data_IF_755158239429
#
_entry.id   IF_755158239429
#
_cell.length_a   1.000
_cell.length_b   1.000
_cell.length_c   1.000
_cell.angle_alpha   90.00
_cell.angle_beta   90.00
_cell.angle_gamma   90.00
#
_symmetry.space_group_name_H-M   'P 1'
#
loop_
_entity.id
_entity.type
_entity.pdbx_description
1 polymer ?
#
# COMPACT_ATOMS: atom_id res chain seq x y z
N UNK A 1 -28.93 28.19 9.04
CA UNK A 1 -28.20 26.84 9.66
C UNK A 1 -26.60 27.65 9.05
N UNK A 2 -25.66 27.86 9.65
CA UNK A 2 -24.53 28.13 9.69
C UNK A 2 -23.69 26.61 10.16
N UNK A 3 -23.76 25.49 8.70
CA UNK A 3 -23.36 24.73 9.02
C UNK A 3 -21.35 24.93 8.93
N UNK A 4 -20.77 24.45 10.00
CA UNK A 4 -19.48 24.46 9.86
C UNK A 4 -19.29 23.79 8.99
N UNK A 5 -17.81 24.89 8.07
CA UNK A 5 -17.64 24.36 7.15
C UNK A 5 -17.07 22.82 6.72
N UNK A 6 -17.67 22.32 5.41
CA UNK A 6 -17.14 21.01 5.06
C UNK A 6 -15.53 20.44 5.04
N UNK A 7 -14.91 20.15 5.77
CA UNK A 7 -13.81 19.43 5.91
C UNK A 7 -13.53 18.65 4.58
N UNK A 8 -12.73 19.14 3.69
CA UNK A 8 -11.80 18.63 2.38
C UNK A 8 -10.70 17.92 3.02
N UNK A 9 -10.37 16.45 2.10
CA UNK A 9 -8.81 16.19 1.75
C UNK A 9 -8.40 15.95 0.50
N UNK A 10 -7.81 16.03 0.44
CA UNK A 10 -6.74 15.65 -1.29
C UNK A 10 -6.19 14.07 -0.97
N UNK A 11 -6.24 13.31 -1.94
CA UNK A 11 -5.70 11.89 -2.31
C UNK A 11 -5.11 12.04 -3.40
N UNK A 12 -3.58 11.79 -3.48
CA UNK A 12 -2.75 11.52 -4.69
C UNK A 12 -2.96 10.41 -5.45
N UNK A 13 -3.09 10.12 -6.56
CA UNK A 13 -2.90 8.98 -7.53
C UNK A 13 -2.27 9.52 -8.50
N UNK A 14 -1.97 8.00 -9.03
CA UNK A 14 -0.93 8.09 -10.52
C UNK A 14 -1.13 6.97 -11.28
N UNK A 15 -0.77 6.89 -12.59
CA UNK A 15 -1.06 5.53 -13.46
C UNK A 15 -0.33 4.25 -12.27
N UNK A 16 -0.82 2.95 -12.36
CA UNK A 16 -0.42 2.33 -12.38
C UNK A 16 0.12 0.83 -13.39
N UNK A 17 -0.43 1.25 -14.35
CA UNK A 17 -0.64 0.59 -15.84
C UNK A 17 -0.55 1.35 -17.25
N UNK A 18 0.07 1.21 -18.43
CA UNK A 18 -0.07 1.89 -19.78
C UNK A 18 -1.82 2.04 -20.02
N UNK A 19 -2.38 0.66 -19.57
CA UNK A 19 -3.86 0.70 -19.79
C UNK A 19 -4.30 1.22 -19.17
N UNK A 20 -4.37 1.81 -18.18
CA UNK A 20 -5.11 3.21 -16.66
C UNK A 20 -4.91 3.94 -17.50
N UNK A 21 -3.78 4.77 -18.06
CA UNK A 21 -3.13 5.90 -19.07
C UNK A 21 -4.09 5.71 -20.34
N UNK A 22 -3.98 4.80 -21.21
CA UNK A 22 -5.20 4.80 -22.29
C UNK A 22 -6.78 4.49 -21.76
N UNK A 23 -7.59 4.35 -20.43
CA UNK A 23 -8.43 4.71 -19.83
C UNK A 23 -8.61 5.82 -19.77
N UNK A 24 -8.24 6.40 -18.91
CA UNK A 24 -8.37 7.80 -18.67
C UNK A 24 -8.25 9.14 -20.05
N UNK A 25 -7.29 8.66 -20.86
CA UNK A 25 -7.22 9.33 -21.98
C UNK A 25 -6.71 8.53 -23.34
N UNK A 26 -7.97 8.76 -24.02
CA UNK A 26 -8.07 7.79 -24.80
C UNK A 26 -7.09 8.15 -26.13
N UNK A 27 -7.09 9.04 -26.51
CA UNK A 27 -5.78 9.76 -26.89
C UNK A 27 -4.44 9.13 -26.69
N UNK A 28 -4.10 8.18 -25.97
CA UNK A 28 -2.83 7.39 -25.59
C UNK A 28 -3.06 5.63 -26.08
N UNK A 29 -4.06 5.78 -26.86
CA UNK A 29 -4.69 4.47 -27.41
C UNK A 29 -3.64 4.43 -28.40
N UNK A 30 -2.67 3.62 -28.79
CA UNK A 30 -2.01 3.25 -29.99
C UNK A 30 -0.70 3.60 -29.71
N UNK A 31 -0.31 4.95 -29.19
CA UNK A 31 0.99 5.22 -28.82
C UNK A 31 2.19 4.46 -28.27
N UNK A 32 3.48 4.81 -28.70
CA UNK A 32 4.37 3.72 -27.71
C UNK A 32 4.63 4.22 -26.63
N UNK A 33 4.64 3.23 -25.84
CA UNK A 33 5.05 3.87 -24.10
C UNK A 33 6.32 4.49 -23.82
N UNK A 34 7.36 4.44 -24.99
CA UNK A 34 8.32 5.88 -24.70
C UNK A 34 7.68 7.41 -24.82
N UNK A 35 6.96 7.03 -25.75
CA UNK A 35 5.82 8.62 -26.20
C UNK A 35 5.01 8.91 -24.92
N UNK A 36 4.27 7.65 -24.58
CA UNK A 36 3.38 8.40 -23.48
C UNK A 36 3.85 8.46 -22.10
N UNK A 37 5.11 7.54 -21.66
CA UNK A 37 6.15 7.91 -20.99
C UNK A 37 6.47 9.55 -20.55
N UNK A 38 7.23 10.24 -22.20
CA UNK A 38 8.04 11.50 -22.19
C UNK A 38 6.17 12.87 -21.97
N UNK A 39 5.16 12.03 -22.62
CA UNK A 39 4.06 12.90 -22.28
C UNK A 39 3.59 13.08 -21.03
N UNK A 40 3.17 12.24 -20.48
CA UNK A 40 3.18 12.16 -18.60
C UNK A 40 4.54 12.90 -18.01
N UNK A 41 5.57 12.75 -17.80
CA UNK A 41 6.15 13.74 -17.78
C UNK A 41 6.08 15.39 -17.87
N UNK A 42 5.25 16.07 -19.09
CA UNK A 42 5.39 17.17 -19.32
C UNK A 42 3.60 17.28 -18.73
N UNK A 43 3.06 16.52 -18.14
CA UNK A 43 1.25 17.40 -17.17
C UNK A 43 1.56 17.25 -16.31
N UNK A 44 1.59 18.86 -15.78
CA UNK A 44 1.77 18.84 -14.14
C UNK A 44 0.64 18.45 -12.91
N UNK A 45 0.88 18.16 -11.98
CA UNK A 45 -0.39 17.54 -10.86
C UNK A 45 -1.76 18.27 -11.70
N UNK A 46 -2.99 17.68 -11.21
CA UNK A 46 -3.96 17.98 -11.62
C UNK A 46 -5.43 17.64 -10.76
N UNK A 47 -6.32 18.11 -10.67
CA UNK A 47 -7.37 17.39 -10.06
C UNK A 47 -8.47 16.78 -11.43
N UNK A 48 -8.15 15.30 -10.58
CA UNK A 48 -9.24 14.05 -11.53
C UNK A 48 -10.81 14.10 -11.40
N UNK A 49 -10.62 14.31 -10.42
CA UNK A 49 -11.98 14.02 -9.50
C UNK A 49 -12.40 14.48 -8.23
N UNK A 50 -13.86 15.01 -7.70
CA UNK A 50 -14.51 14.75 -6.40
C UNK A 50 -15.01 14.00 -6.12
N UNK A 51 -15.07 13.54 -4.75
CA UNK A 51 -15.56 12.87 -3.84
C UNK A 51 -16.35 13.50 -2.85
N UNK A 52 -17.67 13.33 -3.27
CA UNK A 52 -18.83 13.67 -2.45
C UNK A 52 -20.10 12.64 -2.00
N UNK A 53 -20.33 12.74 -0.69
CA UNK A 53 -20.87 12.34 -0.18
C UNK A 53 -20.48 11.12 0.69
N UNK A 54 -19.53 11.44 1.47
CA UNK A 54 -18.90 10.20 2.45
C UNK A 54 -19.15 11.11 3.78
N UNK A 55 -19.98 10.20 4.85
CA UNK A 55 -20.64 10.44 5.47
C UNK A 55 -20.46 9.24 6.94
N UNK A 56 -20.22 10.15 8.02
CA UNK A 56 -19.55 9.57 9.24
C UNK A 56 -21.28 8.53 9.52
N UNK A 57 -20.95 7.35 9.34
CA UNK A 57 -21.90 6.63 10.17
C UNK A 57 -22.33 6.70 11.35
N UNK A 58 -21.19 7.00 12.63
CA UNK A 58 -21.43 7.19 13.42
C UNK A 58 -21.56 8.84 14.27
N UNK A 59 -20.89 9.95 13.94
CA UNK A 59 -21.15 11.19 13.95
C UNK A 59 -21.98 12.15 13.16
N UNK A 60 -21.96 11.33 11.75
CA UNK A 60 -23.11 12.44 10.84
C UNK A 60 -22.65 12.94 9.73
N UNK A 61 -21.58 13.08 10.27
CA UNK A 61 -20.39 14.26 9.86
C UNK A 61 -20.36 13.80 7.92
N UNK A 62 -20.14 15.22 7.18
CA UNK A 62 -19.66 14.72 5.81
C UNK A 62 -18.22 15.52 5.25
N UNK A 63 -18.04 14.56 4.92
CA UNK A 63 -16.61 15.67 3.98
C UNK A 63 -16.31 15.24 2.34
N UNK A 64 -15.98 16.21 1.94
CA UNK A 64 -15.65 16.38 0.93
C UNK A 64 -13.86 15.81 0.70
N UNK A 65 -13.57 15.19 -0.70
CA UNK A 65 -12.25 14.95 -1.20
C UNK A 65 -12.18 15.46 -2.67
N UNK A 66 -10.74 15.35 -2.93
CA UNK A 66 -10.18 15.78 -4.27
C UNK A 66 -8.86 14.50 -4.72
N UNK A 67 -9.31 14.13 -5.83
CA UNK A 67 -8.18 12.77 -6.47
C UNK A 67 -7.25 13.66 -6.89
N UNK A 68 -6.47 13.47 -6.96
CA UNK A 68 -5.12 14.55 -7.10
C UNK A 68 -3.85 13.86 -8.42
N UNK A 69 -4.48 14.09 -9.57
CA UNK A 69 -2.97 13.05 -9.93
C UNK A 69 -1.78 13.94 -10.54
N UNK A 70 -0.93 12.80 -10.06
CA UNK A 70 0.53 13.25 -10.04
C UNK A 70 0.81 12.17 -11.69
N UNK A 71 0.96 12.27 -13.14
CA UNK A 71 0.71 11.76 -14.06
C UNK A 71 2.45 11.19 -14.02
N UNK A 72 2.98 10.23 -13.59
CA UNK A 72 4.13 9.97 -13.50
C UNK A 72 3.37 7.77 -13.84
N UNK A 73 4.46 7.10 -14.41
CA UNK A 73 3.97 5.43 -14.36
C UNK A 73 5.03 5.27 -13.29
N UNK A 74 5.22 3.81 -12.73
CA UNK A 74 5.99 3.29 -11.92
C UNK A 74 7.36 3.23 -12.08
N UNK A 75 7.87 3.33 -13.12
CA UNK A 75 9.21 3.13 -13.05
C UNK A 75 9.72 4.53 -13.57
N UNK A 76 9.02 5.46 -13.76
CA UNK A 76 9.40 7.37 -13.70
C UNK A 76 9.49 7.72 -12.40
N UNK A 77 8.64 7.02 -11.43
CA UNK A 77 9.07 7.59 -9.90
C UNK A 77 10.41 6.81 -9.46
N UNK A 78 10.64 5.84 -9.99
CA UNK A 78 12.17 5.06 -9.82
C UNK A 78 13.18 5.90 -10.12
N UNK A 79 13.04 6.02 -11.45
CA UNK A 79 13.70 6.62 -12.71
C UNK A 79 14.48 8.14 -12.76
N UNK A 80 12.98 9.14 -12.33
CA UNK A 80 13.89 10.39 -12.34
C UNK A 80 14.38 10.85 -10.74
N UNK A 81 15.23 12.03 -11.20
CA UNK A 81 15.84 12.76 -10.27
C UNK A 81 14.75 12.92 -9.24
N UNK A 82 14.97 13.10 -7.85
CA UNK A 82 14.53 13.16 -6.78
C UNK A 82 14.01 14.57 -6.43
N UNK A 83 14.66 15.57 -7.35
CA UNK A 83 14.15 17.10 -6.80
C UNK A 83 13.46 17.08 -8.18
N UNK A 84 13.04 16.27 -9.11
CA UNK A 84 11.94 16.33 -9.96
C UNK A 84 10.67 15.88 -9.52
N UNK A 85 10.39 14.86 -9.04
CA UNK A 85 9.68 14.02 -8.33
C UNK A 85 9.37 14.90 -7.01
N UNK A 86 9.85 15.58 -6.13
CA UNK A 86 9.59 16.42 -5.21
C UNK A 86 8.61 17.84 -5.58
N UNK A 87 9.44 18.41 -7.03
CA UNK A 87 8.95 19.90 -7.49
C UNK A 87 7.22 19.10 -8.22
N UNK A 88 6.67 18.11 -8.18
CA UNK A 88 5.67 17.10 -8.73
C UNK A 88 4.64 17.53 -7.44
N UNK A 89 5.64 16.79 -6.51
CA UNK A 89 4.74 16.57 -5.21
C UNK A 89 4.36 17.88 -4.55
N UNK A 90 5.30 18.38 -4.49
CA UNK A 90 4.68 20.11 -3.88
C UNK A 90 3.59 20.34 -5.05
N UNK A 91 3.61 20.72 -6.32
CA UNK A 91 2.59 21.38 -6.87
C UNK A 91 1.01 20.86 -6.77
N UNK A 92 1.24 19.40 -6.49
CA UNK A 92 -0.05 18.52 -5.96
C UNK A 92 -0.20 18.64 -4.67
N UNK A 93 0.54 19.01 -3.94
CA UNK A 93 0.13 20.03 -2.27
C UNK A 93 0.04 20.93 -2.27
N UNK A 94 0.16 21.67 -3.39
CA UNK A 94 -0.43 23.33 -3.37
C UNK A 94 -2.15 23.21 -4.18
N UNK A 95 -1.63 22.70 -5.29
CA UNK A 95 -3.54 22.34 -5.71
C UNK A 95 -4.60 21.85 -4.80
N UNK A 96 -3.86 20.98 -4.26
CA UNK A 96 -4.39 20.48 -2.35
C UNK A 96 -5.49 21.43 -1.87
N UNK A 97 -4.25 22.86 -1.43
CA UNK A 97 -4.46 23.68 -0.61
C UNK A 97 -5.45 24.55 -1.46
N UNK A 98 -5.64 25.00 -2.14
CA UNK A 98 -6.01 25.32 -3.26
C UNK A 98 -7.69 25.20 -3.18
N UNK A 99 -7.79 24.01 -3.29
CA UNK A 99 -9.08 23.37 -3.47
C UNK A 99 -9.83 23.26 -2.49
N UNK A 100 -8.54 23.77 -0.80
CA UNK A 100 -9.37 23.87 0.57
C UNK A 100 -9.19 22.46 1.10
N UNK A 101 -8.51 21.95 0.25
CA UNK A 101 -7.77 20.36 1.48
C UNK A 101 -7.09 20.81 2.53
N UNK A 102 -7.25 20.05 3.72
CA UNK A 102 -6.82 20.54 4.99
C UNK A 102 -5.87 19.27 5.44
N UNK A 103 -5.68 18.00 4.59
CA UNK A 103 -4.86 16.90 4.87
C UNK A 103 -4.69 16.07 3.35
N UNK A 104 -3.48 15.46 3.43
CA UNK A 104 -3.32 15.28 1.99
C UNK A 104 -2.81 13.69 2.51
N UNK A 105 -3.91 12.37 1.49
CA UNK A 105 -2.80 11.31 1.58
C UNK A 105 -1.94 11.17 0.59
N UNK A 106 -0.89 10.39 0.42
CA UNK A 106 0.27 9.39 -0.26
C UNK A 106 0.07 8.36 -0.93
N UNK A 107 -0.78 8.62 -1.49
CA UNK A 107 -1.59 7.06 -2.49
C UNK A 107 0.08 6.37 -3.41
N UNK A 108 -0.37 5.36 -3.22
CA UNK A 108 0.98 4.53 -4.24
C UNK A 108 2.45 4.93 -4.08
N UNK A 109 3.31 5.25 -5.15
CA UNK A 109 4.79 5.33 -5.29
C UNK A 109 4.95 6.73 -4.74
N UNK A 110 4.23 8.15 -4.73
CA UNK A 110 4.09 8.99 -3.90
C UNK A 110 4.85 8.52 -2.36
N UNK A 111 4.15 8.33 -1.86
CA UNK A 111 4.55 7.61 -0.48
C UNK A 111 6.08 6.80 -0.79
N UNK A 112 6.33 5.85 -0.96
CA UNK A 112 7.40 5.10 -0.83
C UNK A 112 8.65 6.09 -1.74
N UNK A 113 9.02 6.78 -2.63
CA UNK A 113 9.39 7.70 -3.16
C UNK A 113 9.45 8.93 -2.41
N UNK A 114 10.74 9.07 -1.22
CA UNK A 114 11.53 9.61 -0.56
C UNK A 114 11.70 9.35 1.04
N UNK A 115 11.10 10.41 1.72
CA UNK A 115 11.02 10.12 3.48
C UNK A 115 9.80 9.92 4.07
N UNK A 116 8.26 9.71 3.30
CA UNK A 116 7.49 9.52 3.47
C UNK A 116 6.56 10.93 4.03
N UNK A 117 6.82 11.93 3.17
CA UNK A 117 6.53 12.91 2.99
C UNK A 117 6.85 14.41 3.98
N UNK A 118 7.56 14.11 4.72
CA UNK A 118 8.23 14.38 5.59
C UNK A 118 8.85 15.74 5.27
N UNK A 119 9.86 15.83 3.92
CA UNK A 119 10.08 16.94 3.45
C UNK A 119 9.38 17.41 2.91
N UNK A 120 7.72 17.24 2.05
CA UNK A 120 7.06 17.68 1.53
C UNK A 120 5.92 18.63 2.64
N UNK A 121 5.83 18.01 3.63
CA UNK A 121 5.07 18.50 5.01
C UNK A 121 5.59 19.82 5.08
N UNK A 122 7.25 19.86 5.28
CA UNK A 122 7.96 20.92 5.32
C UNK A 122 7.95 22.14 4.52
N UNK A 123 7.90 21.84 3.22
CA UNK A 123 7.82 22.12 2.29
C UNK A 123 6.41 23.37 2.19
N UNK A 124 5.39 22.73 2.31
CA UNK A 124 4.59 23.08 1.79
C UNK A 124 3.75 23.61 3.11
N UNK A 125 3.56 24.87 3.89
CA UNK A 125 3.08 24.80 5.12
C UNK A 125 1.32 25.34 4.83
N UNK A 126 0.93 24.39 5.71
CA UNK A 126 -0.75 24.73 6.06
C UNK A 126 -1.78 23.87 5.43
N UNK A 127 -1.16 22.47 5.24
CA UNK A 127 -1.63 21.07 4.73
C UNK A 127 -1.19 20.22 5.40
N UNK A 128 -1.83 18.90 6.00
CA UNK A 128 -1.32 18.20 6.53
C UNK A 128 -0.88 16.93 5.66
N UNK A 129 0.03 16.06 5.73
CA UNK A 129 0.46 15.11 5.22
C UNK A 129 0.32 13.41 5.68
N UNK A 130 0.08 12.50 5.59
CA UNK A 130 -0.47 11.36 5.55
C UNK A 130 -0.08 9.86 4.62
N UNK A 131 0.73 9.10 4.73
CA UNK A 131 1.07 8.02 4.07
C UNK A 131 -0.07 6.44 4.02
N UNK A 132 -1.28 6.91 5.09
CA UNK A 132 -2.54 6.26 5.19
C UNK A 132 -1.22 4.73 5.42
N UNK A 133 -0.18 4.88 5.87
CA UNK A 133 0.25 3.23 6.40
C UNK A 133 -0.60 2.98 7.12
N UNK A 134 -0.23 3.55 8.59
CA UNK A 134 -1.11 3.14 9.92
C UNK A 134 -2.49 2.54 9.76
N UNK A 135 -3.23 2.97 8.74
CA UNK A 135 -4.51 2.33 8.52
C UNK A 135 -4.58 1.38 7.67
N UNK A 136 -3.40 1.22 6.63
CA UNK A 136 -3.51 0.00 6.20
C UNK A 136 -3.07 -1.13 6.30
N UNK A 137 -2.20 -0.92 7.45
CA UNK A 137 -1.43 -1.97 8.32
C UNK A 137 -2.41 -2.45 9.46
N UNK A 138 -3.68 -1.72 9.75
CA UNK A 138 -5.15 -1.82 11.14
C UNK A 138 -5.84 -2.31 10.20
N UNK A 139 -6.08 -1.92 8.90
CA UNK A 139 -7.22 -2.86 8.08
C UNK A 139 -6.65 -4.31 7.84
N UNK A 140 -5.56 -4.59 7.50
CA UNK A 140 -4.63 -5.71 6.18
C UNK A 140 -4.71 -6.79 7.97
N UNK A 141 -4.53 -6.17 9.28
CA UNK A 141 -4.61 -7.14 10.39
C UNK A 141 -5.72 -7.15 10.35
N UNK A 142 -7.07 -6.26 10.65
CA UNK A 142 -8.28 -6.94 10.76
C UNK A 142 -9.02 -7.89 9.77
N UNK A 143 -8.48 -7.56 8.37
CA UNK A 143 -8.79 -8.68 7.32
C UNK A 143 -8.74 -9.78 7.52
N UNK A 144 -7.03 -9.88 7.65
CA UNK A 144 -6.36 -11.00 8.26
C UNK A 144 -7.23 -11.94 9.16
N UNK A 145 -7.17 -11.17 10.05
CA UNK A 145 -7.78 -11.90 11.49
C UNK A 145 -9.18 -12.33 11.56
N UNK A 146 -10.15 -11.43 10.66
CA UNK A 146 -11.38 -12.39 10.33
C UNK A 146 -11.66 -12.72 9.50
N UNK A 147 -11.21 -13.09 8.61
CA UNK A 147 -10.80 -14.23 7.52
C UNK A 147 -9.81 -15.42 7.90
N UNK A 148 -8.92 -15.46 8.82
CA UNK A 148 -8.68 -16.54 10.04
C UNK A 148 -9.40 -17.16 10.60
N UNK A 149 -10.61 -16.36 11.31
CA UNK A 149 -12.35 -16.75 12.00
C UNK A 149 -12.62 -16.86 11.44
N UNK A 150 -13.18 -17.21 9.95
CA UNK A 150 -14.20 -17.37 9.18
C UNK A 150 -13.71 -18.92 8.54
N UNK A 151 -12.64 -18.78 8.60
CA UNK A 151 -11.90 -20.67 8.20
C UNK A 151 -10.97 -21.23 9.30
N UNK A 152 -11.98 -21.16 10.87
CA UNK A 152 -11.64 -21.78 11.92
C UNK A 152 -10.12 -22.03 12.79
N UNK A 153 -8.78 -21.25 11.96
CA UNK A 153 -7.83 -20.87 11.87
C UNK A 153 -7.52 -20.78 13.58
N UNK A 154 -7.01 -21.73 14.47
CA UNK A 154 -6.23 -21.44 15.69
C UNK A 154 -5.53 -20.29 15.71
N UNK A 155 -5.28 -18.67 15.55
CA UNK A 155 -4.49 -17.68 15.63
C UNK A 155 -3.68 -17.72 16.97
N UNK A 156 -3.61 -17.88 17.79
CA UNK A 156 -2.20 -18.40 18.76
C UNK A 156 -1.70 -19.36 18.24
N UNK A 157 -1.84 -20.61 17.57
CA UNK A 157 -1.37 -21.80 17.34
C UNK A 157 -0.52 -21.62 16.18
N UNK A 158 -0.93 -20.63 15.09
CA UNK A 158 -0.84 -20.00 14.01
C UNK A 158 0.58 -19.73 13.41
N UNK A 159 1.14 -20.21 12.38
CA UNK A 159 2.30 -19.87 11.75
C UNK A 159 1.95 -19.03 10.46
N UNK A 160 2.44 -17.62 10.37
CA UNK A 160 2.09 -16.75 9.75
C UNK A 160 3.68 -16.31 9.30
N UNK A 161 3.58 -15.90 7.66
CA UNK A 161 4.55 -15.02 6.97
C UNK A 161 4.09 -13.74 6.40
N UNK A 162 5.33 -12.47 6.73
CA UNK A 162 5.15 -11.40 6.20
C UNK A 162 6.30 -11.41 5.32
N UNK A 163 5.66 -11.28 4.17
CA UNK A 163 6.70 -10.64 2.55
C UNK A 163 6.45 -9.17 2.44
N UNK A 164 7.63 -8.69 2.48
CA UNK A 164 7.99 -7.44 2.06
C UNK A 164 8.09 -6.78 4.13
N UNK A 165 8.33 -7.68 5.04
CA UNK A 165 8.77 -7.61 6.14
C UNK A 165 9.80 -6.50 6.95
N UNK A 166 11.13 -6.02 5.88
CA UNK A 166 11.56 -4.85 5.92
C UNK A 166 11.14 -3.74 5.69
N UNK A 167 9.82 -3.45 4.67
CA UNK A 167 9.12 -2.16 5.19
C UNK A 167 8.47 -1.61 6.10
N UNK A 168 7.84 -0.22 6.03
CA UNK A 168 7.58 0.20 6.52
C UNK A 168 6.42 -0.41 7.18
N UNK A 169 5.51 -0.24 6.30
CA UNK A 169 4.13 -1.74 6.63
C UNK A 169 4.31 -3.06 7.05
N UNK A 170 5.44 -3.92 6.24
CA UNK A 170 5.39 -5.39 6.49
C UNK A 170 6.29 -5.19 8.04
N UNK A 171 7.31 -4.23 8.36
CA UNK A 171 7.57 -4.58 9.83
C UNK A 171 6.51 -4.30 11.31
N UNK A 172 5.62 -3.15 10.47
CA UNK A 172 4.45 -3.31 11.72
C UNK A 172 3.75 -4.12 11.39
N UNK A 173 3.30 -4.31 10.65
CA UNK A 173 2.65 -5.70 10.98
C UNK A 173 3.29 -7.17 11.40
N UNK A 174 4.63 -7.34 10.84
CA UNK A 174 5.26 -8.34 11.79
C UNK A 174 5.39 -8.42 13.30
N UNK A 175 5.64 -6.63 13.63
CA UNK A 175 5.68 -6.94 15.32
C UNK A 175 3.93 -7.19 15.94
N UNK A 176 2.93 -6.86 15.34
CA UNK A 176 1.38 -6.95 15.83
C UNK A 176 1.06 -8.22 15.72
N UNK A 177 1.54 -9.31 14.52
CA UNK A 177 1.67 -10.84 14.60
C UNK A 177 2.09 -11.42 15.33
N UNK A 178 3.15 -11.17 15.63
CA UNK A 178 4.35 -11.70 16.87
C UNK A 178 3.39 -11.72 17.95
N UNK A 179 2.47 -10.92 18.46
CA UNK A 179 1.92 -11.10 19.82
C UNK A 179 0.40 -11.33 19.33
N UNK A 180 -0.10 -12.40 18.75
CA UNK A 180 -1.08 -13.23 18.51
C UNK A 180 -0.73 -14.68 18.02
N UNK A 181 0.40 -14.99 17.27
CA UNK A 181 0.36 -15.99 16.55
C UNK A 181 1.97 -16.87 17.52
N UNK A 182 1.96 -17.88 17.06
CA UNK A 182 3.12 -18.61 17.69
C UNK A 182 4.27 -18.34 16.97
N UNK A 183 4.10 -18.49 15.41
CA UNK A 183 5.50 -17.99 14.67
C UNK A 183 5.21 -17.03 13.62
N UNK A 184 6.30 -16.57 13.46
CA UNK A 184 6.07 -15.76 12.69
C UNK A 184 7.35 -15.62 11.34
N UNK A 185 7.20 -15.57 10.29
CA UNK A 185 8.33 -16.19 9.10
C UNK A 185 8.52 -14.68 8.45
N UNK A 186 9.36 -13.71 9.09
CA UNK A 186 10.34 -12.41 8.04
C UNK A 186 10.50 -12.62 6.25
N UNK A 187 9.75 -12.54 5.62
CA UNK A 187 10.18 -12.70 3.95
C UNK A 187 10.16 -11.17 3.36
N UNK A 188 11.61 -11.58 3.00
CA UNK A 188 11.87 -9.95 1.74
C UNK A 188 13.23 -10.26 1.20
N UNK A 189 13.97 -9.10 0.35
CA UNK A 189 15.16 -9.80 -0.65
C UNK A 189 16.21 -9.61 -0.06
N UNK A 190 16.84 -9.11 1.19
CA UNK A 190 17.73 -8.50 1.67
C UNK A 190 17.93 -9.30 2.67
N UNK A 191 18.67 -10.45 2.68
CA UNK A 191 18.92 -11.39 4.64
C UNK A 191 19.64 -10.59 5.37
N UNK A 192 20.50 -9.51 5.52
CA UNK A 192 21.48 -8.46 5.91
C UNK A 192 19.66 -7.76 6.74
N UNK A 193 19.25 -7.33 5.99
CA UNK A 193 18.03 -6.40 7.15
C UNK A 193 17.15 -7.56 7.58
N UNK A 194 16.65 -8.25 6.76
CA UNK A 194 15.92 -9.70 7.57
C UNK A 194 16.25 -9.66 9.37
N UNK A 195 17.53 -10.30 9.11
CA UNK A 195 18.36 -10.54 10.48
C UNK A 195 18.41 -9.50 11.49
N UNK A 196 18.61 -8.40 10.95
CA UNK A 196 19.19 -7.40 11.77
C UNK A 196 17.28 -7.24 12.47
N UNK A 197 16.55 -7.05 11.98
CA UNK A 197 15.07 -6.93 12.37
C UNK A 197 14.19 -7.68 12.80
N UNK A 198 14.79 -9.09 12.98
CA UNK A 198 14.20 -10.93 13.25
C UNK A 198 14.76 -10.01 15.09
N UNK A 199 16.53 -10.13 14.99
CA UNK A 199 17.07 -9.76 15.89
C UNK A 199 16.71 -8.56 16.81
N UNK A 200 15.66 -7.25 16.17
CA UNK A 200 15.46 -6.47 17.05
C UNK A 200 14.40 -6.69 18.02
N UNK A 201 13.49 -7.15 16.80
CA UNK A 201 12.22 -7.09 17.34
C UNK A 201 11.80 -8.42 18.24
N UNK A 202 12.56 -9.49 18.12
CA UNK A 202 12.09 -10.64 19.20
C UNK A 202 12.07 -10.16 20.47
N UNK A 203 12.44 -9.29 21.31
CA UNK A 203 12.54 -9.24 22.51
C UNK A 203 11.14 -8.50 22.56
N UNK A 204 10.19 -7.87 22.14
CA UNK A 204 9.42 -7.40 21.35
C UNK A 204 7.82 -8.07 21.14
N UNK A 205 8.00 -9.19 21.03
CA UNK A 205 6.96 -9.99 20.67
C UNK A 205 7.44 -11.85 21.18
N UNK A 206 5.94 -12.35 21.88
CA UNK A 206 5.58 -13.34 21.97
C UNK A 206 6.26 -14.90 21.17
N UNK A 207 5.75 -14.69 19.90
CA UNK A 207 5.86 -15.51 18.38
C UNK A 207 7.47 -16.13 18.30
N UNK A 208 8.15 -17.32 17.89
CA UNK A 208 9.25 -17.41 17.38
C UNK A 208 9.40 -16.73 15.93
N UNK A 209 10.23 -15.48 16.13
CA UNK A 209 10.70 -14.68 14.54
C UNK A 209 11.65 -16.04 14.11
N UNK A 210 11.57 -16.56 12.59
CA UNK A 210 12.45 -16.84 12.01
C UNK A 210 12.14 -15.60 10.90
N UNK A 211 13.35 -16.04 9.78
CA UNK A 211 13.52 -15.31 8.31
C UNK A 211 14.02 -15.92 7.18
N UNK A 212 13.40 -15.47 5.98
CA UNK A 212 14.04 -16.25 4.54
C UNK A 212 13.62 -15.20 3.83
N UNK A 213 14.67 -15.61 2.23
CA UNK A 213 14.90 -14.96 1.11
C UNK A 213 13.90 -15.42 0.11
N UNK A 214 13.41 -16.67 0.76
CA UNK A 214 12.69 -17.61 -0.44
C UNK A 214 11.46 -17.91 0.27
N UNK A 215 10.66 -16.78 -0.37
CA UNK A 215 9.02 -16.42 -0.51
C UNK A 215 8.23 -17.80 -0.53
N UNK A 216 8.82 -18.47 -1.78
CA UNK A 216 7.81 -19.90 -2.20
C UNK A 216 7.75 -20.71 -0.57
N UNK A 217 8.54 -20.33 -0.03
CA UNK A 217 9.04 -21.78 1.01
C UNK A 217 8.48 -21.19 2.34
N UNK A 218 8.36 -19.98 2.42
CA UNK A 218 7.53 -19.41 3.67
C UNK A 218 6.21 -19.36 3.55
N UNK A 219 5.52 -19.19 2.14
CA UNK A 219 4.26 -18.91 1.99
C UNK A 219 3.43 -20.49 2.33
N UNK A 220 4.29 -21.65 1.17
CA UNK A 220 3.97 -23.20 1.80
C UNK A 220 3.49 -23.25 3.70
N UNK A 221 4.56 -22.76 4.33
CA UNK A 221 4.22 -23.26 5.60
C UNK A 221 3.46 -22.21 6.42
N UNK A 222 2.89 -21.07 6.43
CA UNK A 222 2.22 -20.06 6.56
C UNK A 222 0.44 -20.92 6.67
N UNK A 223 -0.25 -20.40 7.73
CA UNK A 223 -1.91 -20.07 8.29
C UNK A 223 -1.98 -19.20 7.49
N UNK A 224 -1.21 -17.93 7.69
CA UNK A 224 -1.55 -16.79 7.65
C UNK A 224 -0.70 -16.50 6.62
N UNK A 225 -0.65 -15.34 5.32
CA UNK A 225 0.32 -14.70 4.71
C UNK A 225 -0.17 -13.24 4.85
N UNK A 226 0.24 -12.14 5.16
CA UNK A 226 0.01 -11.06 4.81
C UNK A 226 1.31 -10.48 3.40
N UNK A 227 1.52 -9.83 2.91
CA UNK A 227 1.41 -8.92 1.98
C UNK A 227 1.80 -7.79 1.88
N UNK A 228 3.27 -6.92 1.79
CA UNK A 228 3.26 -5.65 1.82
C UNK A 228 4.43 -5.42 1.35
N UNK A 229 4.83 -5.78 -0.19
CA UNK A 229 5.63 -5.18 -0.81
C UNK A 229 5.59 -4.43 -1.80
N UNK A 230 6.56 -3.87 -2.34
CA UNK A 230 6.91 -2.78 -3.61
C UNK A 230 6.99 -3.30 -5.11
N UNK A 231 6.79 -5.06 -4.48
CA UNK A 231 7.04 -5.31 -6.31
C UNK A 231 6.09 -4.91 -7.68
N UNK A 232 6.85 -5.04 -8.93
CA UNK A 232 5.80 -4.72 -9.90
C UNK A 232 4.95 -5.93 -10.33
N UNK A 233 5.30 -6.78 -9.98
CA UNK A 233 4.69 -7.97 -10.13
C UNK A 233 4.25 -8.99 -9.53
N UNK A 234 3.11 -10.01 -9.56
CA UNK A 234 2.94 -11.12 -8.33
C UNK A 234 4.33 -12.09 -7.80
N UNK A 235 4.39 -12.35 -6.37
CA UNK A 235 5.38 -13.28 -6.18
C UNK A 235 4.60 -14.16 -5.62
N UNK A 236 3.29 -14.68 -5.13
CA UNK A 236 2.54 -15.42 -4.34
C UNK A 236 1.61 -16.24 -5.35
N UNK A 237 1.97 -17.48 -5.82
CA UNK A 237 1.12 -18.02 -6.89
C UNK A 237 0.83 -19.43 -6.27
N UNK A 238 -0.31 -19.85 -6.84
CA UNK A 238 -1.42 -20.93 -6.60
C UNK A 238 -0.76 -22.47 -5.67
N UNK A 239 0.09 -22.38 -6.34
CA UNK A 239 1.00 -23.70 -6.44
C UNK A 239 1.40 -23.83 -4.89
N UNK A 240 2.12 -22.39 -4.56
CA UNK A 240 3.01 -22.57 -3.64
C UNK A 240 2.16 -21.90 -2.10
N UNK A 241 0.81 -22.16 -2.50
CA UNK A 241 -0.23 -21.20 -0.84
C UNK A 241 -0.05 -22.67 0.46
N UNK A 242 -0.09 -23.08 1.47
CA UNK A 242 -0.88 -23.76 2.13
C UNK A 242 -2.27 -24.34 1.66
N UNK A 243 -2.69 -25.25 1.84
CA UNK A 243 -4.08 -25.90 2.08
C UNK A 243 -5.08 -24.86 3.37
N UNK A 244 -6.10 -24.37 2.81
CA UNK A 244 -6.77 -23.61 4.01
C UNK A 244 -6.18 -22.13 4.38
N UNK A 245 -5.28 -21.77 3.69
CA UNK A 245 -4.10 -20.42 4.36
C UNK A 245 -5.58 -19.43 3.98
N UNK A 246 -5.22 -18.30 4.59
CA UNK A 246 -5.27 -17.02 4.86
C UNK A 246 -4.35 -15.98 3.85
N UNK A 247 -4.84 -15.03 3.06
CA UNK A 247 -4.11 -14.34 2.60
C UNK A 247 -4.59 -12.65 2.58
N UNK A 248 -3.56 -11.71 3.04
CA UNK A 248 -4.34 -10.46 3.45
C UNK A 248 -3.32 -9.86 2.62
N UNK A 249 -3.08 -8.94 1.03
CA UNK A 249 -2.85 -8.21 0.38
C UNK A 249 -3.06 -6.92 0.73
N UNK A 250 -1.93 -6.46 1.06
CA UNK A 250 -2.16 -4.89 1.34
C UNK A 250 -0.75 -4.18 0.33
N UNK A 251 -0.65 -4.35 -0.92
CA UNK A 251 0.18 -4.38 -1.65
C UNK A 251 -0.52 -3.81 -2.85
N UNK A 252 -0.08 -2.58 -3.28
CA UNK A 252 -0.27 -1.96 -5.11
C UNK A 252 1.00 -1.34 -5.88
N UNK A 253 1.38 -2.63 -6.98
CA UNK A 253 0.76 -3.31 -7.26
C UNK A 253 0.45 -4.92 -7.06
N UNK A 254 -0.41 -5.60 -7.21
CA UNK A 254 -1.03 -6.55 -6.38
C UNK A 254 0.43 -7.64 -6.66
N UNK A 255 0.56 -8.36 -4.89
CA UNK A 255 1.76 -9.41 -4.87
C UNK A 255 0.94 -10.55 -5.17
N UNK A 256 -0.12 -10.66 -5.33
CA UNK A 256 -0.99 -12.29 -5.25
C UNK A 256 -1.60 -12.65 -6.82
N UNK A 257 -1.40 -13.51 -7.66
CA UNK A 257 -1.40 -14.14 -8.43
C UNK A 257 -3.08 -13.97 -8.62
N UNK A 258 -3.43 -13.36 -9.59
CA UNK A 258 -5.15 -13.70 -9.86
C UNK A 258 -5.25 -14.81 -10.37
N UNK A 259 -4.54 -15.72 -10.44
CA UNK A 259 -5.23 -17.40 -10.61
C UNK A 259 -5.58 -18.07 -9.10
N UNK A 260 -5.05 -17.31 -7.80
CA UNK A 260 -5.27 -17.55 -6.81
C UNK A 260 -7.09 -17.76 -6.61
N UNK A 261 -7.56 -17.03 -7.33
CA UNK A 261 -8.96 -16.61 -6.90
C UNK A 261 -9.77 -18.22 -7.89
N UNK A 262 -8.98 -18.37 -8.57
CA UNK A 262 -10.11 -19.62 -10.04
C UNK A 262 -9.15 -20.65 -9.33
N UNK A 263 -8.41 -20.88 -8.78
CA UNK A 263 -7.48 -21.71 -8.79
C UNK A 263 -7.27 -23.17 -7.29
N UNK A 264 -7.68 -21.80 -6.17
CA UNK A 264 -7.51 -22.20 -4.83
C UNK A 264 -8.63 -21.71 -3.97
N UNK A 265 -10.04 -22.90 -4.06
CA UNK A 265 -11.13 -22.19 -3.60
C UNK A 265 -11.16 -22.53 -2.10
N UNK A 266 -10.00 -23.30 -1.69
CA UNK A 266 -9.97 -23.44 -0.08
C UNK A 266 -8.45 -22.43 0.31
N UNK A 267 -8.50 -21.70 -0.33
CA UNK A 267 -7.65 -20.13 0.52
C UNK A 267 -8.63 -18.72 -0.07
N UNK A 268 -8.74 -18.10 1.35
CA UNK A 268 -9.06 -16.71 1.07
C UNK A 268 -8.54 -15.80 1.02
N UNK A 269 -8.99 -15.00 0.00
CA UNK A 269 -7.81 -13.57 -0.28
C UNK A 269 -8.68 -12.57 -0.15
N UNK A 270 -7.81 -11.60 0.62
CA UNK A 270 -8.88 -10.44 1.11
C UNK A 270 -7.64 -8.79 1.33
#
# INVERSE_FOLDING_TARGET
>A
MNGAPVRKFGFLVHPLSYDDVERYDPGAVGKGRPIIKKILEWIPPYRVSDIVGVRSAATGEEIEGHFIGVPLMPEQWLELPRTDIMARLVGAAELAKELGCGIIGLGGFSSVVGDGGVTLAETVPGIAITTGNSYTIAAGIQSLFRAAHELEIDIPGASAVVIGATGSIGSACAQILGNKVARVTLAARNATRLKNLAHAMQPHVAAQLDWTVDIRDAVRNADLVLTATSAVSAIVEPEDIKAGAVISEVSLPHDVSRRVATERPDVLVS
#
